data_IF_231854558294
#
_entry.id   IF_231854558294
#
_cell.length_a   1.000
_cell.length_b   1.000
_cell.length_c   1.000
_cell.angle_alpha   90.00
_cell.angle_beta   90.00
_cell.angle_gamma   90.00
#
_symmetry.space_group_name_H-M   'P 1'
#
loop_
_entity.id
_entity.type
_entity.pdbx_description
1 polymer ?
#
# COMPACT_ATOMS: atom_id res chain seq x y z
N UNK A 1 -14.70 10.07 -31.79
CA UNK A 1 -14.73 11.00 -32.65
C UNK A 1 -15.16 12.02 -32.13
N UNK A 2 -16.38 12.27 -31.79
CA UNK A 2 -17.58 13.17 -31.84
C UNK A 2 -16.83 12.94 -29.83
N UNK A 3 -16.84 12.12 -29.52
CA UNK A 3 -16.18 12.24 -27.85
C UNK A 3 -15.05 13.01 -27.77
N UNK A 4 -14.19 12.51 -28.57
CA UNK A 4 -12.59 13.36 -28.73
C UNK A 4 -12.44 14.82 -28.58
N UNK A 5 -13.99 15.26 -29.88
CA UNK A 5 -14.35 16.79 -29.84
C UNK A 5 -14.39 17.52 -28.93
N UNK A 6 -15.41 16.48 -28.23
CA UNK A 6 -16.66 17.00 -26.79
C UNK A 6 -15.60 17.41 -25.61
N UNK A 7 -14.64 16.21 -25.63
CA UNK A 7 -13.58 16.45 -24.75
C UNK A 7 -12.59 17.48 -24.78
N UNK A 8 -12.38 17.46 -26.16
CA UNK A 8 -11.48 18.99 -26.32
C UNK A 8 -11.78 20.42 -25.71
N UNK A 9 -12.81 20.32 -26.28
CA UNK A 9 -13.66 21.31 -25.94
C UNK A 9 -13.60 21.80 -24.10
N UNK A 10 -13.74 20.41 -23.33
CA UNK A 10 -13.56 20.24 -22.00
C UNK A 10 -11.99 21.31 -21.54
N UNK A 11 -11.05 20.54 -22.61
CA UNK A 11 -10.01 21.42 -22.20
C UNK A 11 -9.52 22.82 -22.44
N UNK A 12 -10.16 23.33 -23.02
CA UNK A 12 -9.76 24.65 -23.73
C UNK A 12 -11.01 25.73 -22.71
N UNK A 13 -11.96 25.33 -22.30
CA UNK A 13 -12.91 26.02 -21.47
C UNK A 13 -12.58 26.24 -20.07
N UNK A 14 -12.79 28.10 -19.36
CA UNK A 14 -12.28 27.73 -18.35
C UNK A 14 -13.47 27.77 -17.54
N UNK A 15 -13.28 27.04 -16.41
CA UNK A 15 -13.74 25.70 -15.64
C UNK A 15 -14.96 26.71 -15.02
N UNK A 16 -16.09 25.99 -15.50
CA UNK A 16 -17.80 27.03 -15.39
C UNK A 16 -19.06 25.76 -15.29
N UNK A 17 -19.68 25.79 -14.88
CA UNK A 17 -20.97 24.92 -14.54
C UNK A 17 -21.34 24.03 -16.24
N UNK A 18 -20.64 25.03 -17.23
CA UNK A 18 -20.60 24.37 -18.74
C UNK A 18 -19.84 22.91 -18.63
N UNK A 19 -18.65 23.18 -18.32
CA UNK A 19 -18.06 21.81 -18.34
C UNK A 19 -18.25 20.56 -17.40
N UNK A 20 -19.05 20.73 -16.32
CA UNK A 20 -19.56 19.75 -16.19
C UNK A 20 -21.07 19.25 -16.43
N UNK A 21 -21.52 20.14 -17.36
CA UNK A 21 -22.22 19.68 -18.16
C UNK A 21 -21.58 18.91 -19.19
N UNK A 22 -20.80 19.88 -19.97
CA UNK A 22 -20.23 18.69 -21.34
C UNK A 22 -19.56 17.48 -20.61
N UNK A 23 -19.21 17.27 -19.07
CA UNK A 23 -18.71 15.58 -18.99
C UNK A 23 -20.04 14.92 -18.73
N UNK A 24 -20.88 15.44 -18.68
CA UNK A 24 -21.90 14.46 -18.38
C UNK A 24 -22.35 14.19 -19.88
N UNK A 25 -22.88 14.73 -20.96
CA UNK A 25 -23.10 14.67 -22.22
C UNK A 25 -21.72 13.75 -22.55
N UNK A 26 -20.34 14.21 -22.26
CA UNK A 26 -19.41 12.99 -22.73
C UNK A 26 -19.36 11.55 -22.58
N UNK A 27 -20.07 11.61 -21.52
CA UNK A 27 -19.68 10.31 -20.54
C UNK A 27 -20.91 9.46 -21.20
N UNK A 28 -22.46 10.27 -21.13
CA UNK A 28 -23.31 9.54 -21.70
C UNK A 28 -23.05 9.34 -23.15
N UNK A 29 -22.54 9.46 -24.15
CA UNK A 29 -22.45 9.35 -25.49
C UNK A 29 -21.01 8.43 -25.66
N UNK A 30 -20.24 8.40 -24.43
CA UNK A 30 -19.50 7.15 -24.56
C UNK A 30 -20.06 6.32 -23.89
N UNK A 31 -21.04 5.56 -23.08
CA UNK A 31 -21.44 4.95 -22.65
C UNK A 31 -22.95 4.36 -23.58
N UNK A 32 -23.88 5.15 -24.75
CA UNK A 32 -24.16 4.90 -25.79
C UNK A 32 -23.37 4.43 -27.29
N UNK A 33 -22.22 4.00 -26.74
CA UNK A 33 -21.35 3.88 -28.05
C UNK A 33 -20.13 2.51 -27.56
N UNK A 34 -20.22 2.12 -26.51
CA UNK A 34 -19.50 0.79 -26.14
C UNK A 34 -20.20 -0.12 -25.38
N UNK A 35 -20.41 -1.69 -25.45
CA UNK A 35 -20.92 -2.55 -24.25
C UNK A 35 -20.38 -1.90 -22.92
N UNK A 36 -21.56 -2.07 -21.79
CA UNK A 36 -21.02 -1.06 -20.49
C UNK A 36 -19.86 -1.83 -19.58
N UNK A 37 -18.87 -0.94 -20.06
CA UNK A 37 -17.85 -1.42 -18.63
C UNK A 37 -18.08 -0.64 -17.42
N UNK A 38 -18.46 -1.82 -16.67
CA UNK A 38 -18.91 -1.63 -15.37
C UNK A 38 -18.44 -0.21 -14.82
N UNK A 39 -16.91 0.13 -14.42
CA UNK A 39 -16.65 1.46 -14.05
C UNK A 39 -16.77 2.33 -14.61
N UNK A 40 -17.21 2.66 -16.00
CA UNK A 40 -17.99 3.59 -16.09
C UNK A 40 -19.12 4.25 -15.80
N UNK A 41 -20.10 2.79 -15.86
CA UNK A 41 -21.38 3.59 -15.37
C UNK A 41 -21.27 3.58 -14.10
N UNK A 42 -20.72 2.92 -13.42
CA UNK A 42 -20.27 3.65 -12.18
C UNK A 42 -19.88 5.34 -11.49
N UNK A 43 -18.89 5.31 -12.71
CA UNK A 43 -18.12 6.62 -11.93
C UNK A 43 -19.10 7.58 -12.44
N UNK A 44 -19.93 7.29 -13.78
CA UNK A 44 -21.10 8.32 -14.32
C UNK A 44 -21.80 8.29 -13.45
N UNK A 45 -22.32 7.11 -12.57
CA UNK A 45 -23.95 7.13 -11.65
C UNK A 45 -23.23 7.91 -10.24
N UNK A 46 -22.35 8.07 -9.88
CA UNK A 46 -22.14 8.49 -8.53
C UNK A 46 -20.72 9.24 -8.48
N UNK A 47 -20.71 9.88 -9.81
CA UNK A 47 -19.86 11.77 -9.67
C UNK A 47 -20.91 12.85 -9.01
N UNK A 48 -21.95 13.00 -8.88
CA UNK A 48 -22.52 13.60 -8.10
C UNK A 48 -22.86 13.35 -7.07
N UNK A 49 -22.85 11.98 -6.47
CA UNK A 49 -23.36 11.27 -4.91
C UNK A 49 -22.24 11.41 -4.29
N UNK A 50 -21.18 10.94 -4.56
CA UNK A 50 -19.99 11.32 -4.02
C UNK A 50 -18.73 12.32 -3.92
N UNK A 51 -18.94 13.36 -4.96
CA UNK A 51 -18.38 14.47 -5.08
C UNK A 51 -18.75 15.79 -4.63
N UNK A 52 -19.04 16.23 -3.24
CA UNK A 52 -19.49 16.76 -2.52
C UNK A 52 -19.04 18.45 -3.22
N UNK A 53 -17.95 19.07 -3.14
CA UNK A 53 -17.76 20.18 -4.22
C UNK A 53 -17.08 20.31 -5.49
N UNK A 54 -17.30 21.40 -6.19
CA UNK A 54 -16.65 21.30 -7.12
C UNK A 54 -15.31 21.26 -7.29
N UNK A 55 -14.03 21.16 -6.20
CA UNK A 55 -12.61 21.13 -6.27
C UNK A 55 -12.55 19.89 -6.74
N UNK A 56 -13.14 18.82 -6.47
CA UNK A 56 -13.41 17.23 -6.00
C UNK A 56 -13.86 16.75 -7.62
N UNK A 57 -14.76 16.96 -8.04
CA UNK A 57 -15.58 17.48 -9.40
C UNK A 57 -14.71 17.06 -10.60
N UNK A 58 -13.84 18.49 -10.26
CA UNK A 58 -12.69 19.22 -11.53
C UNK A 58 -11.10 18.08 -11.03
N UNK A 59 -10.88 17.47 -9.93
CA UNK A 59 -9.94 16.68 -9.88
C UNK A 59 -10.31 15.07 -11.00
N UNK A 60 -11.60 14.64 -10.45
CA UNK A 60 -11.77 13.35 -11.59
C UNK A 60 -11.83 13.75 -12.88
N UNK A 61 -12.37 14.81 -13.36
CA UNK A 61 -12.49 15.40 -14.47
C UNK A 61 -11.18 15.85 -15.50
N UNK A 62 -10.46 16.12 -14.18
CA UNK A 62 -9.14 16.61 -15.00
C UNK A 62 -8.11 14.96 -15.10
N UNK A 63 -8.08 14.50 -14.02
CA UNK A 63 -7.42 13.28 -13.69
C UNK A 63 -7.94 11.99 -15.06
N UNK A 64 -9.32 12.17 -15.46
CA UNK A 64 -9.76 12.00 -16.69
C UNK A 64 -9.46 11.89 -17.80
N UNK A 65 -9.50 13.31 -18.29
CA UNK A 65 -8.50 14.25 -19.35
C UNK A 65 -7.08 13.92 -19.68
N UNK A 66 -6.31 14.31 -18.16
CA UNK A 66 -5.22 13.60 -18.51
C UNK A 66 -5.12 12.39 -19.10
N UNK A 67 -5.69 11.22 -18.60
CA UNK A 67 -5.38 9.46 -18.77
C UNK A 67 -6.15 9.23 -19.62
N UNK A 68 -6.73 10.45 -20.59
CA UNK A 68 -7.44 10.28 -22.06
C UNK A 68 -8.56 9.33 -21.90
N UNK A 69 -9.39 9.02 -20.67
CA UNK A 69 -11.02 8.67 -20.41
C UNK A 69 -10.41 6.94 -20.51
N UNK A 70 -9.55 6.45 -20.27
CA UNK A 70 -9.12 5.14 -20.35
C UNK A 70 -9.86 4.56 -19.13
N UNK A 71 -9.91 2.94 -19.90
CA UNK A 71 -10.51 1.92 -18.47
C UNK A 71 -9.77 1.87 -17.28
N UNK A 72 -8.75 2.26 -17.59
CA UNK A 72 -7.85 1.98 -15.97
C UNK A 72 -8.12 3.56 -15.69
N UNK A 73 -8.10 4.40 -16.20
CA UNK A 73 -8.63 5.61 -15.03
C UNK A 73 -10.04 5.32 -14.44
N UNK A 74 -10.86 4.87 -15.26
CA UNK A 74 -12.27 4.52 -14.71
C UNK A 74 -12.36 3.79 -13.37
N UNK A 75 -11.16 2.32 -13.37
CA UNK A 75 -10.75 1.49 -12.67
C UNK A 75 -10.25 2.10 -11.51
N UNK A 76 -9.36 2.78 -11.77
CA UNK A 76 -8.83 3.69 -10.55
C UNK A 76 -9.67 4.66 -9.58
N UNK A 77 -11.16 5.46 -10.54
CA UNK A 77 -12.05 6.45 -9.57
C UNK A 77 -12.82 5.62 -9.43
N UNK A 78 -12.86 4.15 -9.67
CA UNK A 78 -14.01 3.43 -8.60
C UNK A 78 -13.42 3.19 -7.13
N UNK A 79 -12.06 2.86 -7.20
CA UNK A 79 -11.72 3.08 -5.72
C UNK A 79 -11.51 4.62 -4.99
N UNK A 80 -11.07 5.21 -5.83
CA UNK A 80 -11.25 6.51 -5.50
C UNK A 80 -11.82 8.01 -4.75
N UNK A 81 -12.94 7.45 -5.87
CA UNK A 81 -14.69 8.23 -5.93
C UNK A 81 -15.35 8.03 -4.15
N UNK A 82 -14.86 6.68 -3.60
CA UNK A 82 -15.86 6.39 -2.50
C UNK A 82 -14.84 6.88 -1.35
N UNK A 83 -13.43 7.05 -1.47
CA UNK A 83 -12.93 7.75 -0.40
C UNK A 83 -12.88 8.84 -0.25
N UNK A 84 -13.51 9.58 -1.57
CA UNK A 84 -13.80 11.38 -1.59
C UNK A 84 -15.29 11.72 -0.88
N UNK A 85 -16.06 10.47 -1.15
CA UNK A 85 -17.51 10.59 -0.20
C UNK A 85 -17.04 11.32 1.32
N UNK A 86 -17.88 12.28 1.52
CA UNK A 86 -17.64 12.56 3.07
C UNK A 86 -18.95 12.00 3.70
N UNK A 87 -19.02 10.15 4.63
CA UNK A 87 -19.60 9.73 4.99
C UNK A 87 -19.86 10.36 6.53
N UNK A 88 -18.96 10.79 6.99
CA UNK A 88 -19.47 11.41 8.61
C UNK A 88 -20.19 12.91 8.43
N UNK A 89 -20.30 13.37 7.53
CA UNK A 89 -21.48 14.42 7.07
C UNK A 89 -20.68 15.77 7.76
N UNK A 90 -19.46 15.72 8.25
CA UNK A 90 -18.44 17.26 7.97
C UNK A 90 -18.38 18.42 6.76
N UNK A 91 -18.63 17.82 6.30
CA UNK A 91 -18.42 18.56 5.11
C UNK A 91 -16.95 19.11 4.56
N UNK A 92 -16.08 17.88 4.42
CA UNK A 92 -14.76 17.29 3.96
C UNK A 92 -14.93 15.67 3.29
N UNK A 93 -14.34 15.40 2.41
CA UNK A 93 -13.99 13.80 2.03
C UNK A 93 -13.70 13.56 3.05
N UNK A 94 -13.64 11.87 3.42
CA UNK A 94 -12.92 10.76 4.36
C UNK A 94 -11.73 10.87 3.77
N UNK A 95 -11.10 11.01 2.52
CA UNK A 95 -9.68 11.23 2.13
C UNK A 95 -9.46 11.82 1.19
N UNK A 96 -7.49 11.91 1.27
CA UNK A 96 -7.17 12.88 -0.11
C UNK A 96 -6.86 11.47 -0.82
N UNK A 97 -6.72 12.05 -2.21
CA UNK A 97 -6.19 11.47 -3.29
C UNK A 97 -5.39 12.24 -3.92
N UNK A 98 -3.65 11.55 -4.53
CA UNK A 98 -3.15 12.11 -4.72
C UNK A 98 -3.10 11.32 -6.54
N UNK A 99 -3.73 12.47 -7.60
CA UNK A 99 -4.09 11.95 -8.76
C UNK A 99 -3.03 11.66 -9.71
N UNK A 100 -1.69 12.44 -9.17
CA UNK A 100 -0.43 11.89 -9.98
C UNK A 100 0.28 10.70 -9.54
N UNK A 101 0.81 10.08 -8.60
CA UNK A 101 0.75 8.80 -7.80
C UNK A 101 -0.24 8.46 -7.91
N UNK A 102 -1.67 8.47 -8.27
CA UNK A 102 -2.60 7.49 -8.10
C UNK A 102 -2.34 6.09 -6.51
N UNK A 103 -2.22 7.44 -5.59
CA UNK A 103 -2.07 7.03 -4.16
C UNK A 103 -3.56 7.42 -3.40
N UNK A 104 -3.97 6.28 -2.59
CA UNK A 104 -5.56 7.01 -1.69
C UNK A 104 -5.02 7.44 -0.46
N UNK A 105 -5.30 7.78 0.33
CA UNK A 105 -5.00 8.27 2.25
C UNK A 105 -6.09 8.70 2.63
N UNK A 106 -6.42 7.94 3.63
CA UNK A 106 -7.64 8.56 4.43
C UNK A 106 -7.15 9.66 5.08
N UNK A 107 -8.18 10.70 5.62
CA UNK A 107 -8.36 11.52 6.31
C UNK A 107 -7.08 11.87 7.69
N UNK A 108 -7.48 10.68 8.37
CA UNK A 108 -6.72 9.76 9.31
C UNK A 108 -5.28 10.18 9.48
N UNK A 109 -5.04 9.38 8.18
CA UNK A 109 -3.81 9.54 8.17
C UNK A 109 -3.00 10.89 7.68
N UNK A 110 -3.48 11.74 6.76
CA UNK A 110 -2.99 12.85 6.29
C UNK A 110 -3.26 13.84 7.85
N UNK A 111 -3.83 14.05 8.66
CA UNK A 111 -3.50 14.58 9.89
C UNK A 111 -2.65 14.13 10.85
N UNK A 112 -2.60 12.71 10.52
CA UNK A 112 -1.54 12.31 11.87
C UNK A 112 -0.03 12.40 11.61
N UNK A 113 0.31 14.01 12.10
CA UNK A 113 1.47 14.56 12.29
C UNK A 113 2.88 12.99 11.99
N UNK A 114 3.09 12.19 12.50
CA UNK A 114 3.67 11.30 12.71
C UNK A 114 3.46 10.27 11.19
N UNK A 115 2.98 9.45 11.16
CA UNK A 115 2.58 9.06 9.37
C UNK A 115 2.98 10.06 8.63
N UNK A 116 2.04 11.65 8.46
CA UNK A 116 2.50 11.96 7.10
C UNK A 116 3.93 13.01 6.85
N UNK A 117 4.49 13.18 8.10
CA UNK A 117 6.34 13.30 7.97
C UNK A 117 7.18 12.61 7.52
N UNK A 118 6.46 11.22 8.16
CA UNK A 118 7.64 9.75 7.77
C UNK A 118 7.22 9.88 6.34
N UNK A 119 5.59 9.56 5.99
CA UNK A 119 5.29 9.00 4.41
C UNK A 119 6.25 10.80 3.64
N UNK A 120 6.03 11.55 3.63
CA UNK A 120 6.46 12.57 2.89
C UNK A 120 8.52 12.70 2.80
N UNK A 121 9.00 11.69 3.86
CA UNK A 121 10.27 11.52 3.57
C UNK A 121 10.62 9.87 2.93
N UNK A 122 9.80 9.70 2.74
CA UNK A 122 9.78 7.95 1.91
C UNK A 122 10.83 8.30 0.69
N UNK A 123 10.01 9.41 -0.46
CA UNK A 123 10.78 9.87 -1.12
C UNK A 123 12.74 10.07 -1.27
N UNK A 124 12.81 10.80 -0.07
CA UNK A 124 14.33 10.81 0.35
C UNK A 124 14.90 9.54 -0.02
N UNK A 125 14.48 8.24 -0.20
CA UNK A 125 15.12 7.01 0.07
C UNK A 125 14.97 6.50 -1.61
N UNK A 126 15.81 6.68 -2.55
CA UNK A 126 15.75 5.93 -3.68
C UNK A 126 15.17 4.31 -3.69
N UNK A 127 15.25 3.82 -2.51
CA UNK A 127 15.34 2.46 -1.87
C UNK A 127 13.28 2.39 -1.71
N UNK A 128 12.69 3.43 -1.51
CA UNK A 128 11.28 3.24 -0.94
C UNK A 128 10.72 4.19 -2.12
N UNK A 129 11.20 4.74 -2.96
CA UNK A 129 11.16 5.27 -4.59
C UNK A 129 10.62 3.89 -5.55
N UNK A 130 12.15 2.98 -5.47
CA UNK A 130 12.14 2.02 -6.05
C UNK A 130 10.71 1.06 -5.52
N UNK A 131 10.01 0.79 -4.53
CA UNK A 131 9.04 0.27 -4.44
C UNK A 131 7.71 0.88 -4.77
N UNK A 132 7.59 1.86 -4.44
CA UNK A 132 6.14 3.18 -4.60
C UNK A 132 6.31 3.02 -6.09
N UNK A 133 7.13 3.60 -6.85
CA UNK A 133 6.92 3.37 -8.40
C UNK A 133 6.03 2.02 -8.96
N UNK A 134 6.55 1.18 -8.35
CA UNK A 134 5.25 0.17 -8.71
C UNK A 134 3.87 0.20 -9.18
N UNK A 135 3.60 0.88 -8.09
CA UNK A 135 1.79 1.51 -7.61
C UNK A 135 1.81 2.85 -8.57
N UNK A 136 2.31 3.45 -9.12
CA UNK A 136 2.27 4.79 -10.09
C UNK A 136 2.43 4.70 -10.96
N UNK A 137 2.08 6.12 -12.11
CA UNK A 137 1.94 6.24 -13.27
C UNK A 137 1.50 5.67 -14.24
N UNK A 138 1.34 5.23 -15.27
CA UNK A 138 -0.11 4.59 -15.92
C UNK A 138 0.35 2.66 -15.81
N UNK A 139 -0.96 2.59 -15.76
CA UNK A 139 -0.63 0.89 -15.82
C UNK A 139 -0.62 0.15 -14.90
N UNK A 140 -0.64 0.61 -13.24
CA UNK A 140 -0.65 0.14 -12.08
C UNK A 140 -1.18 -1.00 -12.03
N UNK A 141 -0.14 -2.28 -11.54
CA UNK A 141 -0.99 -3.14 -11.39
C UNK A 141 -1.88 -3.51 -9.99
N UNK A 142 -1.99 -3.20 -9.06
CA UNK A 142 -2.32 -2.56 -8.45
C UNK A 142 -2.03 -1.15 -7.85
N UNK A 143 -3.39 -0.22 -7.30
CA UNK A 143 -3.04 0.92 -6.46
C UNK A 143 -3.10 0.94 -4.65
N UNK A 144 -2.89 1.35 -4.09
CA UNK A 144 -2.72 1.54 -2.90
C UNK A 144 -3.09 2.81 -1.94
N UNK A 145 -4.14 2.00 -0.99
CA UNK A 145 -5.03 2.82 0.17
C UNK A 145 -4.28 2.56 1.36
N UNK A 146 -3.61 3.76 1.67
CA UNK A 146 -3.01 4.13 3.20
C UNK A 146 -4.57 4.47 4.27
N UNK A 147 -4.60 3.84 5.37
CA UNK A 147 -5.66 3.87 6.14
C UNK A 147 -5.23 4.32 7.41
N UNK A 148 -5.97 4.40 8.62
CA UNK A 148 -5.76 4.45 10.13
C UNK A 148 -6.69 4.07 10.87
N UNK A 149 -5.87 2.71 11.45
CA UNK A 149 -7.16 2.00 12.35
C UNK A 149 -6.58 0.57 13.08
N UNK A 150 -7.09 0.44 14.07
CA UNK A 150 -7.03 -0.94 14.87
C UNK A 150 -7.42 -1.80 14.12
N UNK A 151 -6.63 -2.64 13.78
CA UNK A 151 -7.14 -4.28 12.87
C UNK A 151 -8.15 -4.95 13.95
N UNK A 152 -8.74 -5.36 14.10
CA UNK A 152 -9.72 -6.26 14.34
C UNK A 152 -9.23 -7.83 15.06
N UNK A 153 -8.29 -8.50 13.96
CA UNK A 153 -7.50 -9.74 13.70
C UNK A 153 -6.11 -9.87 14.47
N UNK A 154 -5.32 -8.29 14.50
CA UNK A 154 -4.05 -7.89 14.49
C UNK A 154 -3.93 -6.68 15.51
N UNK A 155 -4.57 -6.41 16.48
CA UNK A 155 -4.35 -4.90 17.43
C UNK A 155 -3.43 -4.78 17.88
N UNK A 156 -2.46 -5.43 17.61
CA UNK A 156 -1.15 -5.61 18.00
C UNK A 156 0.24 -5.06 17.02
N UNK A 157 -0.40 -5.42 15.80
CA UNK A 157 0.29 -4.80 14.16
C UNK A 157 0.21 -3.02 14.80
N UNK A 158 1.85 -3.19 14.02
CA UNK A 158 2.26 -1.78 14.04
C UNK A 158 1.53 -0.94 12.66
N UNK A 159 1.18 -1.96 11.54
CA UNK A 159 -0.03 -1.65 10.44
C UNK A 159 -0.24 -3.24 9.93
N UNK A 160 -1.08 -3.20 8.99
CA UNK A 160 -1.37 -4.46 8.21
C UNK A 160 -1.77 -4.39 6.62
N UNK A 161 -0.91 -5.31 6.39
CA UNK A 161 -1.34 -4.90 4.76
C UNK A 161 -2.37 -6.12 4.29
N UNK A 162 -3.28 -5.86 3.36
CA UNK A 162 -4.59 -6.13 3.38
C UNK A 162 -4.27 -6.87 1.57
N UNK A 163 -4.22 -8.13 1.55
CA UNK A 163 -4.31 -8.77 0.26
C UNK A 163 -5.50 -8.25 -0.99
N UNK A 164 -5.39 -7.75 -2.03
CA UNK A 164 -5.71 -6.69 -2.43
C UNK A 164 -7.47 -7.56 -2.99
N UNK A 165 -8.43 -6.27 -3.21
CA UNK A 165 -9.95 -6.22 -3.26
C UNK A 165 -9.79 -5.45 -4.56
N UNK A 166 -10.32 -5.94 -5.60
CA UNK A 166 -10.94 -4.88 -7.46
C UNK A 166 -9.25 -3.87 -7.49
N UNK A 167 -7.81 -4.35 -7.33
CA UNK A 167 -6.86 -3.93 -7.79
C UNK A 167 -5.91 -3.22 -6.34
N UNK A 168 -6.72 -2.57 -5.36
CA UNK A 168 -6.49 -1.87 -3.98
C UNK A 168 -6.25 -2.79 -3.32
N UNK A 169 -4.62 -2.16 -2.85
CA UNK A 169 -4.10 -2.77 -1.85
C UNK A 169 -3.88 -2.15 -0.61
N UNK A 170 -4.95 -2.20 0.94
CA UNK A 170 -4.93 -1.26 1.42
C UNK A 170 -3.86 -1.34 2.65
N UNK A 171 -3.30 -0.43 3.25
CA UNK A 171 -2.06 -0.68 4.47
C UNK A 171 -2.44 0.28 5.21
N UNK A 172 -3.17 -0.79 6.39
CA UNK A 172 -3.84 -0.26 7.56
C UNK A 172 -2.75 0.42 8.64
N UNK A 173 -2.54 1.72 9.13
CA UNK A 173 -1.21 1.80 9.96
C UNK A 173 -2.20 2.01 11.94
N UNK A 174 -1.73 1.46 12.77
CA UNK A 174 -2.03 1.19 13.69
C UNK A 174 -2.10 2.17 14.55
N UNK A 175 -2.58 3.32 15.06
CA UNK A 175 -2.96 4.69 15.48
C UNK A 175 -2.19 4.60 17.48
N UNK A 176 -2.16 3.37 17.66
CA UNK A 176 -2.08 2.87 19.49
C UNK A 176 -0.67 2.34 19.06
N UNK A 177 0.26 2.46 17.89
CA UNK A 177 1.58 1.78 17.96
C UNK A 177 2.51 2.90 17.53
N UNK A 178 2.08 4.38 17.46
CA UNK A 178 2.93 5.69 16.71
C UNK A 178 3.67 6.42 17.82
N UNK A 179 3.63 5.84 19.39
CA UNK A 179 4.64 6.33 20.36
C UNK A 179 6.15 5.68 20.12
N UNK A 180 6.46 5.80 19.41
CA UNK A 180 7.86 5.27 18.49
C UNK A 180 8.76 6.19 17.61
N UNK A 181 10.09 6.10 17.82
CA UNK A 181 10.62 6.94 16.76
C UNK A 181 10.26 6.77 15.53
N UNK A 182 10.27 8.27 14.71
CA UNK A 182 9.91 7.98 13.35
C UNK A 182 10.77 7.17 12.72
N UNK A 183 12.11 6.73 12.83
CA UNK A 183 12.79 6.15 11.97
C UNK A 183 12.02 4.63 12.07
N UNK A 184 11.58 4.20 13.14
CA UNK A 184 11.26 2.48 13.46
C UNK A 184 9.75 2.74 13.05
N UNK A 185 8.74 4.08 12.37
CA UNK A 185 7.96 3.97 12.17
C UNK A 185 7.90 3.77 10.60
N UNK A 186 9.34 4.64 9.82
CA UNK A 186 9.82 4.61 8.22
C UNK A 186 9.78 2.51 8.39
N UNK A 187 10.28 2.05 9.19
CA UNK A 187 10.48 0.62 9.15
C UNK A 187 8.95 0.09 8.71
N UNK A 188 8.17 0.11 9.39
CA UNK A 188 6.77 -0.40 9.23
C UNK A 188 6.39 0.27 7.78
N UNK A 189 7.08 1.36 7.65
CA UNK A 189 6.47 1.89 5.65
C UNK A 189 7.37 0.99 5.12
N UNK A 190 8.29 0.72 5.12
CA UNK A 190 8.77 -0.41 3.77
C UNK A 190 8.71 -1.24 4.59
N UNK A 191 8.15 -1.80 5.64
CA UNK A 191 7.48 -3.29 5.95
C UNK A 191 6.50 -3.77 4.54
N UNK A 192 5.74 -2.90 5.05
CA UNK A 192 3.97 -3.26 4.59
C UNK A 192 4.25 -2.60 2.98
N UNK A 193 5.26 -1.69 2.52
CA UNK A 193 4.94 -1.38 1.47
C UNK A 193 5.67 -3.15 0.33
N UNK A 194 6.94 -3.27 1.07
CA UNK A 194 7.54 -4.69 1.03
C UNK A 194 5.78 -5.66 0.50
N UNK A 195 5.02 -5.91 1.25
CA UNK A 195 4.14 -6.96 1.21
C UNK A 195 3.17 -6.35 0.43
N UNK A 196 3.06 -5.36 0.23
CA UNK A 196 1.86 -4.83 -0.92
C UNK A 196 2.35 -5.01 -2.40
N UNK A 197 4.22 -5.01 -2.50
CA UNK A 197 4.65 -5.51 -3.64
C UNK A 197 4.58 -7.01 -3.70
N UNK A 198 4.78 -8.29 -2.90
CA UNK A 198 4.30 -9.06 -3.42
C UNK A 198 3.14 -10.01 -3.87
N UNK A 199 2.33 -8.56 -3.14
CA UNK A 199 0.74 -9.01 -3.75
C UNK A 199 0.11 -8.21 -5.16
N UNK A 200 1.27 -7.31 -5.39
CA UNK A 200 1.54 -6.63 -7.05
C UNK A 200 1.68 -7.73 -7.69
N UNK A 201 2.61 -8.48 -7.57
CA UNK A 201 3.64 -9.42 -8.08
C UNK A 201 2.23 -10.36 -8.38
N UNK A 202 1.98 -11.05 -7.38
CA UNK A 202 0.52 -12.24 -7.46
C UNK A 202 -0.07 -11.77 -8.33
N UNK A 203 -0.84 -10.10 -8.25
CA UNK A 203 -1.58 -9.98 -8.75
C UNK A 203 -1.35 -9.42 -10.65
N UNK A 204 -0.16 -9.22 -11.20
CA UNK A 204 0.16 -9.15 -12.32
C UNK A 204 0.39 -10.76 -12.85
N UNK A 205 0.56 -11.75 -12.28
CA UNK A 205 -0.13 -13.23 -12.52
C UNK A 205 -1.38 -14.02 -12.80
N UNK A 206 -2.13 -13.34 -12.05
CA UNK A 206 -3.54 -13.44 -11.39
C UNK A 206 -4.74 -12.72 -12.68
N UNK A 207 -4.31 -11.52 -12.96
CA UNK A 207 -4.85 -10.67 -14.27
C UNK A 207 -6.34 -10.47 -14.25
N UNK A 208 -6.84 -10.59 -12.79
CA UNK A 208 -7.44 -9.88 -11.99
C UNK A 208 -7.48 -9.21 -11.14
N UNK A 209 -8.84 -8.36 -10.47
CA UNK A 209 -8.82 -7.63 -9.06
C UNK A 209 -8.21 -8.31 -7.53
N UNK A 210 -8.37 -9.72 -7.65
CA UNK A 210 -8.05 -10.56 -6.35
C UNK A 210 -7.38 -12.03 -6.53
N UNK A 211 -6.55 -12.37 -5.77
CA UNK A 211 -5.37 -13.41 -6.02
C UNK A 211 -6.36 -14.34 -6.08
N UNK A 212 -6.65 -15.65 -6.99
CA UNK A 212 -7.17 -16.50 -7.52
C UNK A 212 -6.27 -17.86 -6.33
N UNK A 213 -6.76 -18.15 -5.16
CA UNK A 213 -5.60 -18.81 -4.25
C UNK A 213 -6.10 -20.16 -4.33
N UNK A 214 -5.28 -20.86 -5.49
CA UNK A 214 -5.03 -21.97 -5.83
C UNK A 214 -4.01 -22.96 -5.86
N UNK A 215 -3.89 -24.04 -5.76
CA UNK A 215 -2.30 -24.58 -6.59
C UNK A 215 -1.96 -24.60 -7.48
N UNK A 216 -3.60 -24.19 -8.80
CA UNK A 216 -3.02 -24.05 -9.97
C UNK A 216 -2.28 -22.58 -10.46
N UNK A 217 -2.56 -21.88 -9.44
CA UNK A 217 -2.23 -20.49 -9.50
C UNK A 217 -0.94 -20.10 -8.99
N UNK A 218 -0.49 -20.61 -7.50
CA UNK A 218 0.69 -20.99 -6.84
C UNK A 218 1.78 -21.38 -8.00
N UNK A 219 1.36 -22.59 -8.58
CA UNK A 219 2.36 -23.18 -9.67
C UNK A 219 2.43 -22.34 -10.82
N UNK A 220 1.80 -21.57 -11.16
CA UNK A 220 1.93 -20.42 -12.31
C UNK A 220 2.96 -18.99 -12.21
N UNK A 221 3.07 -19.27 -11.09
CA UNK A 221 3.82 -18.03 -10.57
C UNK A 221 5.44 -18.46 -10.75
N UNK A 222 5.93 -19.71 -11.09
CA UNK A 222 7.17 -20.31 -11.43
C UNK A 222 7.82 -19.61 -12.60
N UNK A 223 6.93 -19.13 -13.43
CA UNK A 223 8.36 -18.85 -14.80
C UNK A 223 8.33 -17.25 -14.58
N UNK A 224 7.24 -16.35 -13.63
CA UNK A 224 8.02 -14.90 -13.95
C UNK A 224 8.42 -14.18 -12.06
N UNK A 225 8.27 -15.21 -11.29
CA UNK A 225 8.58 -15.04 -9.74
C UNK A 225 8.61 -16.55 -8.99
N UNK A 226 9.79 -17.03 -9.54
CA UNK A 226 10.14 -18.80 -8.85
C UNK A 226 10.45 -18.04 -7.22
N UNK A 227 10.91 -17.26 -6.86
CA UNK A 227 10.90 -17.34 -5.78
C UNK A 227 9.79 -16.99 -4.61
N UNK A 228 8.68 -16.36 -5.28
CA UNK A 228 7.14 -16.36 -4.70
C UNK A 228 7.12 -17.51 -4.69
N UNK A 229 7.31 -18.33 -6.17
CA UNK A 229 6.51 -20.02 -6.00
C UNK A 229 7.07 -20.62 -5.01
N UNK A 230 7.86 -20.79 -4.43
CA UNK A 230 9.19 -21.84 -3.94
C UNK A 230 8.46 -21.20 -2.54
N UNK A 231 8.00 -20.06 -1.81
CA UNK A 231 7.59 -19.98 -0.52
C UNK A 231 6.25 -20.05 -0.57
N UNK A 232 5.20 -19.73 -1.39
CA UNK A 232 3.95 -20.34 -0.96
C UNK A 232 3.38 -21.83 -1.57
N UNK A 233 4.99 -22.44 -2.04
CA UNK A 233 4.51 -24.08 -2.24
C UNK A 233 5.14 -24.67 -0.75
N UNK A 234 5.76 -24.32 -0.48
CA UNK A 234 6.67 -24.84 0.98
C UNK A 234 5.80 -24.42 2.00
N UNK A 235 5.06 -22.92 2.16
CA UNK A 235 4.38 -22.52 3.86
C UNK A 235 3.14 -22.48 3.21
N UNK A 236 2.26 -22.18 2.23
CA UNK A 236 1.15 -22.10 2.29
C UNK A 236 0.45 -23.27 1.78
N UNK A 237 1.10 -24.10 1.18
CA UNK A 237 0.37 -25.31 0.77
C UNK A 237 1.14 -27.01 1.72
N UNK A 238 1.69 -26.27 2.71
CA UNK A 238 2.18 -27.35 3.72
C UNK A 238 3.04 -27.84 3.13
N UNK A 239 3.84 -27.72 2.32
CA UNK A 239 4.64 -29.32 1.44
C UNK A 239 5.96 -29.85 2.47
N UNK A 240 6.21 -28.99 3.50
CA UNK A 240 7.18 -28.51 4.19
C UNK A 240 6.79 -29.40 5.57
N UNK A 241 5.93 -29.69 6.01
CA UNK A 241 5.09 -30.34 7.42
C UNK A 241 5.41 -29.14 8.62
N UNK A 242 5.75 -27.73 8.33
CA UNK A 242 5.75 -26.77 9.18
C UNK A 242 5.02 -25.71 8.91
N UNK A 243 4.74 -25.08 10.31
CA UNK A 243 3.38 -23.61 10.42
C UNK A 243 3.95 -22.67 10.54
N UNK A 244 4.49 -22.36 9.99
CA UNK A 244 5.13 -20.73 9.86
C UNK A 244 4.14 -19.71 10.02
N UNK A 245 4.51 -18.16 10.31
CA UNK A 245 3.77 -17.58 11.06
C UNK A 245 2.30 -16.50 9.92
N UNK A 246 3.79 -16.38 8.69
CA UNK A 246 3.26 -16.14 7.65
C UNK A 246 4.40 -16.06 6.10
N UNK A 247 3.74 -17.02 4.91
CA UNK A 247 4.43 -16.97 3.82
C UNK A 247 5.45 -15.89 3.66
N UNK A 248 5.08 -14.37 3.61
CA UNK A 248 5.66 -13.27 3.39
C UNK A 248 6.97 -12.84 3.66
N UNK A 249 6.28 -12.91 5.63
CA UNK A 249 7.37 -12.87 6.73
C UNK A 249 8.84 -13.59 6.42
N UNK A 250 8.42 -14.86 6.33
CA UNK A 250 9.49 -16.18 5.88
C UNK A 250 10.62 -15.49 4.39
N UNK A 251 10.07 -15.25 3.40
CA UNK A 251 10.57 -14.60 2.03
C UNK A 251 11.08 -12.94 3.15
N UNK A 252 10.37 -12.58 3.16
CA UNK A 252 11.08 -11.03 3.86
C UNK A 252 12.27 -11.01 4.70
N UNK A 253 11.91 -12.11 5.67
CA UNK A 253 13.58 -12.43 6.78
C UNK A 253 14.48 -12.90 6.22
N UNK A 254 14.16 -13.76 5.04
CA UNK A 254 15.33 -14.57 3.87
C UNK A 254 16.02 -13.72 3.25
N UNK A 255 15.10 -12.24 2.38
CA UNK A 255 16.06 -12.24 1.37
C UNK A 255 15.63 -10.53 1.77
N UNK A 256 14.93 -9.58 2.32
CA UNK A 256 14.40 -8.28 2.40
C UNK A 256 15.00 -7.27 3.82
N UNK A 257 15.82 -8.38 4.45
CA UNK A 257 16.30 -7.82 5.65
C UNK A 257 17.44 -6.77 5.14
N UNK A 258 18.11 -6.70 4.44
CA UNK A 258 19.17 -5.93 3.92
C UNK A 258 18.57 -4.50 2.92
N UNK A 259 17.52 -5.07 2.38
CA UNK A 259 16.71 -3.83 1.74
C UNK A 259 16.29 -2.70 2.93
N UNK A 260 15.49 -3.24 3.82
CA UNK A 260 15.07 -2.75 4.83
C UNK A 260 15.87 -1.76 5.47
N UNK A 261 17.49 -2.95 5.99
CA UNK A 261 18.16 -2.03 6.65
C UNK A 261 19.03 -0.61 6.14
N UNK A 262 19.22 -1.37 4.50
CA UNK A 262 19.68 0.18 3.38
C UNK A 262 18.59 1.14 3.60
N UNK A 263 17.52 1.03 3.25
CA UNK A 263 16.31 1.86 3.36
C UNK A 263 16.61 2.70 4.63
N UNK A 264 16.69 2.33 5.94
CA UNK A 264 16.28 2.59 7.30
C UNK A 264 17.81 3.86 7.00
N UNK A 265 18.64 3.38 6.71
CA UNK A 265 20.07 3.96 6.73
C UNK A 265 19.83 5.21 5.73
N UNK A 266 19.21 5.05 4.78
CA UNK A 266 18.90 6.33 3.91
C UNK A 266 17.76 7.30 4.46
N UNK A 267 16.62 6.68 4.82
CA UNK A 267 16.14 7.76 5.91
C UNK A 267 16.42 8.25 6.69
N UNK A 268 17.70 7.67 7.90
CA UNK A 268 17.95 8.32 8.97
C UNK A 268 19.53 7.86 8.65
N UNK A 269 20.43 8.87 8.07
CA UNK A 269 21.86 8.81 7.80
C UNK A 269 23.09 8.61 9.04
N UNK A 270 22.01 9.20 10.15
CA UNK A 270 22.73 8.86 11.80
C UNK A 270 22.85 7.46 12.30
N UNK A 271 21.81 6.66 11.45
CA UNK A 271 22.01 4.80 12.26
C UNK A 271 23.43 4.25 11.74
N UNK A 272 23.76 4.11 12.96
CA UNK A 272 25.19 2.44 12.58
C UNK A 272 24.60 1.48 11.67
N UNK A 273 24.82 0.73 10.55
CA UNK A 273 24.10 -0.79 10.55
C UNK A 273 24.19 -1.19 11.35
N UNK A 274 24.70 -1.69 12.68
CA UNK A 274 24.00 -2.56 13.15
C UNK A 274 22.73 -2.07 14.09
N UNK A 275 22.46 -0.41 13.66
CA UNK A 275 21.36 -0.69 14.17
C UNK A 275 20.11 -0.45 13.77
N UNK A 276 20.34 -0.10 11.93
CA UNK A 276 19.55 -0.55 11.20
C UNK A 276 19.39 -1.91 10.67
N UNK A 277 20.03 -2.76 10.97
CA UNK A 277 19.87 -4.38 11.02
C UNK A 277 19.34 -4.81 12.16
N UNK A 278 19.02 -3.80 13.34
CA UNK A 278 18.32 -4.65 14.48
C UNK A 278 17.34 -3.63 14.16
N UNK A 279 16.82 -3.18 13.69
CA UNK A 279 15.36 -2.00 13.51
C UNK A 279 14.79 -3.43 12.41
N UNK A 280 15.72 -3.70 11.45
CA UNK A 280 14.85 -4.59 9.98
C UNK A 280 14.64 -5.92 11.01
N UNK A 281 15.13 -6.40 11.68
CA UNK A 281 15.58 -7.91 12.59
C UNK A 281 13.71 -7.73 13.24
N UNK A 282 13.91 -6.54 14.08
CA UNK A 282 12.54 -6.06 14.76
C UNK A 282 10.90 -6.62 14.34
N UNK A 283 11.22 -6.13 12.70
CA UNK A 283 9.93 -6.79 11.93
C UNK A 283 10.05 -8.06 11.36
N UNK A 284 10.43 -8.35 11.47
CA UNK A 284 11.01 -10.17 10.37
C UNK A 284 11.30 -10.64 11.12
N UNK A 285 11.59 -10.73 12.54
CA UNK A 285 11.88 -12.00 13.69
C UNK A 285 10.61 -13.20 13.79
N UNK A 286 9.43 -12.30 13.94
CA UNK A 286 8.19 -13.59 13.88
C UNK A 286 7.44 -12.00 14.85
N UNK A 287 6.34 -12.82 15.46
CA UNK A 287 5.43 -12.20 16.80
C UNK A 287 4.95 -13.44 17.58
N UNK A 288 4.25 -12.70 18.58
CA UNK A 288 4.00 -13.07 19.88
C UNK A 288 4.87 -12.75 20.94
N UNK A 289 4.71 -13.31 22.22
CA UNK A 289 5.91 -13.22 23.42
C UNK A 289 7.30 -13.32 22.73
N UNK A 290 8.11 -13.04 23.22
CA UNK A 290 9.76 -13.14 23.20
C UNK A 290 10.03 -13.57 24.41
N UNK A 291 11.17 -15.19 24.48
CA UNK A 291 11.64 -15.54 25.33
C UNK A 291 13.21 -15.13 26.09
N UNK A 292 13.09 -14.22 26.54
CA UNK A 292 14.34 -13.75 27.02
C UNK A 292 15.41 -13.91 27.15
N UNK A 293 15.41 -15.32 27.61
CA UNK A 293 16.62 -16.16 27.96
C UNK A 293 17.05 -16.49 26.30
N UNK A 294 16.38 -16.87 25.12
CA UNK A 294 16.50 -17.45 23.76
C UNK A 294 16.79 -16.27 22.63
N UNK A 295 15.54 -14.97 23.21
CA UNK A 295 15.58 -14.50 21.82
C UNK A 295 14.66 -14.67 20.92
N UNK A 296 13.37 -15.64 21.38
CA UNK A 296 12.84 -16.64 20.03
C UNK A 296 11.59 -15.75 20.54
N UNK A 297 10.29 -15.45 19.66
CA UNK A 297 9.45 -14.85 19.50
C UNK A 297 8.78 -16.52 19.72
N UNK A 298 7.06 -16.28 20.07
CA UNK A 298 6.61 -17.88 19.96
C UNK A 298 6.52 -18.07 18.28
N UNK A 299 5.89 -17.50 17.64
CA UNK A 299 6.20 -17.67 16.46
C UNK A 299 7.40 -16.85 15.37
N UNK A 300 8.39 -17.69 15.42
CA UNK A 300 9.37 -17.49 14.78
C UNK A 300 9.79 -17.39 13.21
N UNK A 301 9.98 -16.77 12.73
CA UNK A 301 11.02 -16.97 11.49
C UNK A 301 12.04 -18.18 11.09
N UNK A 302 11.77 -18.62 10.48
CA UNK A 302 13.23 -19.83 10.45
C UNK A 302 14.15 -19.18 9.94
N UNK A 303 14.40 -17.80 9.20
CA UNK A 303 15.54 -17.80 9.26
C UNK A 303 16.36 -16.40 10.82
N UNK A 304 15.12 -16.10 11.14
CA UNK A 304 15.20 -15.54 12.99
C UNK A 304 15.83 -16.72 13.73
N UNK A 305 15.08 -17.63 13.76
CA UNK A 305 15.49 -19.32 14.31
C UNK A 305 17.16 -19.93 14.07
N UNK A 306 17.38 -18.90 12.70
CA UNK A 306 18.57 -19.96 11.99
C UNK A 306 19.76 -18.95 13.11
N UNK A 307 19.40 -18.07 13.28
CA UNK A 307 20.74 -16.58 14.02
C UNK A 307 21.03 -16.77 15.56
N UNK A 308 22.39 -17.48 15.75
CA UNK A 308 22.81 -17.72 16.84
C UNK A 308 21.83 -16.87 18.22
N UNK A 309 21.74 -18.04 19.37
CA UNK A 309 20.96 -17.35 20.39
C UNK A 309 21.86 -15.88 21.24
N UNK A 310 23.34 -16.43 21.01
CA UNK A 310 23.69 -14.64 21.56
C UNK A 310 24.28 -13.73 20.72
N UNK A 311 23.47 -13.47 19.16
CA UNK A 311 23.52 -12.74 18.14
C UNK A 311 22.03 -12.09 18.51
N UNK A 312 20.93 -13.11 18.19
CA UNK A 312 19.36 -12.72 18.55
C UNK A 312 19.42 -11.76 19.81
N UNK A 313 19.77 -12.41 20.81
CA UNK A 313 20.14 -11.25 22.37
C UNK A 313 20.19 -10.14 22.11
N UNK A 314 22.04 -10.15 21.45
CA UNK A 314 22.08 -8.37 21.29
C UNK A 314 21.78 -7.51 20.06
N UNK A 315 20.70 -8.32 18.68
CA UNK A 315 20.01 -7.53 18.12
C UNK A 315 18.69 -7.16 19.49
N UNK A 316 18.17 -7.33 20.03
CA UNK A 316 17.01 -7.35 20.72
C UNK A 316 17.59 -6.19 21.46
N UNK A 317 18.73 -6.25 22.28
CA UNK A 317 19.41 -5.50 23.20
C UNK A 317 19.44 -3.81 22.30
N UNK A 318 20.07 -4.46 21.12
CA UNK A 318 20.35 -2.94 19.97
C UNK A 318 18.84 -2.18 19.90
N UNK A 319 17.98 -2.64 19.48
CA UNK A 319 16.57 -2.28 19.32
C UNK A 319 15.54 -1.68 20.15
N UNK A 320 16.12 -2.50 21.37
CA UNK A 320 15.31 -2.04 22.61
C UNK A 320 16.50 -0.46 22.87
N UNK A 321 17.56 -0.42 22.95
CA UNK A 321 18.62 0.34 23.16
C UNK A 321 18.22 1.55 22.08
N UNK A 322 18.23 1.72 21.06
CA UNK A 322 17.80 2.21 20.16
C UNK A 322 15.89 3.13 20.08
N UNK A 323 14.79 2.44 21.05
CA UNK A 323 13.55 2.75 21.28
C UNK A 323 13.51 3.66 22.41
N UNK A 324 14.72 3.42 23.52
CA UNK A 324 14.87 4.61 24.67
C UNK A 324 15.52 5.39 24.40
N UNK A 325 16.31 5.52 23.42
CA UNK A 325 17.22 6.54 23.41
C UNK A 325 16.80 7.40 22.48
N UNK A 326 15.75 7.16 21.47
CA UNK A 326 15.43 8.60 20.44
C UNK A 326 13.61 8.61 20.79
N UNK A 327 13.26 10.03 20.72
CA UNK A 327 12.19 10.52 20.62
C UNK A 327 11.32 10.26 19.87
N UNK A 328 9.83 9.61 20.65
CA UNK A 328 9.06 9.60 19.92
C UNK A 328 8.66 10.46 18.39
N UNK A 329 7.84 10.13 17.73
CA UNK A 329 7.30 10.89 16.55
C UNK A 329 5.86 11.72 17.31
N UNK A 330 5.38 11.06 17.72
CA UNK A 330 4.11 11.77 18.51
C UNK A 330 4.27 11.91 19.73
#
# INVERSE_FOLDING_TARGET
QFLINSMSLLKESSFSTNAINHFHEALQDYKDTQNPITDLEFVYSKFDDYLINEAQKQGVITFLAQNNYSDEAFAFLREAMPALQDNDGDGQPDAEVDWEDRIIKENEFVVNECLNLVFDQLDKSDIASDFLTNFEGHNPVAHLYFSVGVDSTYPNANAVTYEPDNFMIEIKFNPNKLERPSTDVARTFIHEIIHAEMYRKLLSVAQQGQIPWTESFIQSLRNDFPGLQDYYTRWWLDTNGQSPTNVQHELMAQHYRETISSFLMQFDNSLTQDQADALAWAGLMGNGLIDESTGLPVNTTVAWSNVSQSQRLIILNRYQSFINNNPNCQ
#
